data_IF_492981576495
#
_entry.id   IF_492981576495
#
_cell.length_a   1.000
_cell.length_b   1.000
_cell.length_c   1.000
_cell.angle_alpha   90.00
_cell.angle_beta   90.00
_cell.angle_gamma   90.00
#
_symmetry.space_group_name_H-M   'P 1'
#
loop_
_entity.id
_entity.type
_entity.pdbx_description
1 polymer ?
#
# COMPACT_ATOMS: atom_id res chain seq x y z
N UNK A 1 12.30 -4.33 -32.53
CA UNK A 1 11.76 -5.31 -30.91
C UNK A 1 12.55 -5.45 -30.08
N UNK A 2 13.44 -5.95 -29.96
CA UNK A 2 14.65 -6.52 -29.09
C UNK A 2 15.16 -5.76 -28.58
N UNK A 3 15.67 -4.44 -28.75
CA UNK A 3 16.49 -3.17 -28.31
C UNK A 3 15.34 -2.36 -27.44
N UNK A 4 13.92 -2.18 -27.70
CA UNK A 4 12.66 -1.78 -27.00
C UNK A 4 12.56 -2.57 -25.42
N UNK A 5 12.51 -3.89 -25.56
CA UNK A 5 12.47 -4.45 -24.44
C UNK A 5 13.55 -4.63 -23.66
N UNK A 6 14.66 -4.17 -24.19
CA UNK A 6 16.06 -3.93 -23.16
C UNK A 6 15.94 -3.07 -22.87
N UNK A 7 16.12 -1.85 -23.02
CA UNK A 7 15.40 -0.32 -23.08
C UNK A 7 14.34 -0.21 -21.87
N UNK A 8 13.00 -0.54 -21.87
CA UNK A 8 12.07 -1.06 -21.44
C UNK A 8 12.16 -1.90 -19.48
N UNK A 9 12.93 -3.06 -19.79
CA UNK A 9 14.03 -3.48 -18.63
C UNK A 9 14.76 -2.49 -17.46
N UNK A 10 15.18 -2.12 -18.02
CA UNK A 10 16.39 -0.93 -17.09
C UNK A 10 15.37 0.55 -16.45
N UNK A 11 14.04 0.80 -17.42
CA UNK A 11 13.55 2.03 -16.65
C UNK A 11 13.20 1.89 -15.27
N UNK A 12 13.35 2.50 -14.06
CA UNK A 12 12.60 2.63 -13.25
C UNK A 12 10.98 2.36 -13.10
N UNK A 13 10.52 1.57 -11.73
CA UNK A 13 9.21 1.45 -12.04
C UNK A 13 8.33 2.21 -11.84
N UNK A 14 8.51 3.52 -11.46
CA UNK A 14 7.97 5.10 -11.48
C UNK A 14 7.10 4.75 -12.63
N UNK A 15 8.41 5.25 -13.90
CA UNK A 15 8.82 5.51 -15.08
C UNK A 15 7.94 4.58 -16.07
N UNK A 16 7.89 3.37 -15.75
CA UNK A 16 7.06 2.21 -16.35
C UNK A 16 5.26 2.59 -16.36
N UNK A 17 4.96 2.99 -14.73
CA UNK A 17 3.70 3.28 -14.61
C UNK A 17 3.47 4.65 -15.15
N UNK A 18 4.52 5.83 -15.30
CA UNK A 18 4.10 7.09 -15.55
C UNK A 18 3.61 6.90 -17.47
N UNK A 19 4.66 5.95 -17.90
CA UNK A 19 4.37 5.89 -19.45
C UNK A 19 3.16 4.93 -19.76
N UNK A 20 2.58 4.15 -19.05
CA UNK A 20 1.52 3.13 -19.32
C UNK A 20 0.28 4.39 -19.17
N UNK A 21 0.17 4.98 -18.35
CA UNK A 21 -0.95 5.48 -17.51
C UNK A 21 -1.16 6.83 -18.60
N UNK A 22 0.02 7.43 -18.93
CA UNK A 22 -0.45 8.64 -19.69
C UNK A 22 -0.23 8.02 -21.59
N UNK A 23 0.07 6.88 -22.06
CA UNK A 23 -0.46 6.17 -23.07
C UNK A 23 -1.98 6.13 -23.06
N UNK A 24 -2.46 5.13 -21.83
CA UNK A 24 -3.85 4.81 -22.03
C UNK A 24 -4.25 6.31 -21.78
N UNK A 25 -4.43 7.41 -20.81
CA UNK A 25 -5.01 8.50 -21.26
C UNK A 25 -4.94 9.19 -22.09
N UNK A 26 -3.94 9.16 -23.24
CA UNK A 26 -4.13 9.76 -24.36
C UNK A 26 -4.80 9.47 -25.35
N UNK A 27 -4.50 7.77 -25.41
CA UNK A 27 -5.76 6.76 -26.33
C UNK A 27 -6.77 6.76 -25.93
N UNK A 28 -7.44 7.31 -24.63
CA UNK A 28 -8.71 7.30 -24.26
C UNK A 28 -9.19 9.21 -24.59
N UNK A 29 -8.90 10.10 -24.93
CA UNK A 29 -9.20 11.13 -25.06
C UNK A 29 -8.79 11.26 -26.87
N UNK A 30 -7.80 10.70 -27.72
CA UNK A 30 -7.87 10.57 -29.14
C UNK A 30 -9.17 9.64 -28.91
N UNK A 31 -10.00 8.76 -28.43
CA UNK A 31 -10.61 7.74 -28.81
C UNK A 31 -12.24 8.69 -28.66
N UNK A 32 -12.08 9.01 -27.38
CA UNK A 32 -13.86 10.37 -27.18
C UNK A 32 -13.90 11.46 -28.32
N UNK A 33 -12.48 12.05 -29.22
CA UNK A 33 -12.29 12.89 -29.56
C UNK A 33 -13.21 12.39 -31.24
N UNK A 34 -12.49 11.34 -31.76
CA UNK A 34 -13.08 10.24 -32.75
C UNK A 34 -14.57 10.04 -32.73
N UNK A 35 -15.11 9.56 -31.81
CA UNK A 35 -16.06 9.27 -31.55
C UNK A 35 -17.03 10.52 -31.51
N UNK A 36 -16.68 11.60 -31.07
CA UNK A 36 -17.34 13.25 -30.86
C UNK A 36 -17.28 13.24 -32.51
N UNK A 37 -16.44 13.39 -32.80
CA UNK A 37 -15.90 14.11 -34.24
C UNK A 37 -16.88 13.51 -35.73
N UNK A 38 -17.29 11.50 -35.38
CA UNK A 38 -17.83 10.86 -36.69
C UNK A 38 -19.27 11.25 -36.30
N UNK A 39 -19.67 11.22 -35.02
CA UNK A 39 -21.36 10.89 -34.25
C UNK A 39 -22.01 11.75 -34.15
N UNK A 40 -21.09 12.91 -33.87
CA UNK A 40 -21.89 14.24 -33.20
C UNK A 40 -22.76 15.07 -34.38
N UNK A 41 -22.11 15.11 -35.51
CA UNK A 41 -22.77 15.88 -36.48
C UNK A 41 -24.17 15.11 -37.34
N UNK A 42 -24.00 13.74 -37.31
CA UNK A 42 -25.49 13.08 -38.35
C UNK A 42 -26.35 12.76 -36.42
N UNK A 43 -25.62 12.98 -35.30
CA UNK A 43 -27.19 12.58 -34.63
C UNK A 43 -27.55 13.80 -34.22
N UNK A 44 -27.15 15.02 -34.40
CA UNK A 44 -27.64 16.50 -34.22
C UNK A 44 -28.59 17.04 -35.46
N UNK A 45 -27.92 16.12 -36.20
CA UNK A 45 -28.98 16.77 -37.82
C UNK A 45 -30.20 15.61 -37.44
N UNK A 46 -29.98 14.37 -37.40
CA UNK A 46 -31.89 13.60 -36.71
C UNK A 46 -32.02 13.91 -35.87
N UNK A 47 -31.74 14.47 -34.83
CA UNK A 47 -32.44 14.90 -33.48
C UNK A 47 -33.23 16.45 -33.53
N UNK A 48 -32.62 17.23 -35.35
CA UNK A 48 -33.12 18.44 -35.28
C UNK A 48 -34.04 17.74 -36.51
N UNK A 49 -34.46 17.22 -37.15
CA UNK A 49 -35.22 16.46 -37.77
C UNK A 49 -36.25 15.99 -37.49
N UNK A 50 -36.04 15.53 -36.74
CA UNK A 50 -37.32 14.30 -35.64
C UNK A 50 -38.01 15.50 -34.50
N UNK A 51 -36.95 16.44 -34.13
CA UNK A 51 -37.78 17.54 -33.32
C UNK A 51 -39.05 18.31 -34.19
N UNK A 52 -38.64 18.77 -35.22
CA UNK A 52 -39.44 19.53 -36.76
C UNK A 52 -40.52 18.36 -36.76
N UNK A 53 -40.34 17.22 -37.34
CA UNK A 53 -41.55 16.20 -37.48
C UNK A 53 -42.09 15.99 -36.38
N UNK A 54 -42.29 15.81 -35.36
CA UNK A 54 -42.94 15.92 -34.13
C UNK A 54 -43.98 17.43 -33.68
N UNK A 55 -42.89 18.62 -34.05
CA UNK A 55 -44.11 19.37 -33.87
C UNK A 55 -45.16 19.78 -35.15
N UNK A 56 -44.79 18.98 -36.45
CA UNK A 56 -45.85 19.32 -37.51
C UNK A 56 -46.83 18.23 -37.47
N UNK A 57 -46.08 17.16 -36.78
CA UNK A 57 -47.42 16.21 -36.31
C UNK A 57 -48.69 17.07 -35.26
N UNK A 58 -48.15 17.37 -34.30
CA UNK A 58 -48.82 17.97 -33.25
C UNK A 58 -49.45 19.28 -33.98
N UNK A 59 -48.65 20.13 -34.73
CA UNK A 59 -49.46 20.98 -35.61
C UNK A 59 -50.93 20.63 -36.75
N UNK A 60 -50.57 19.46 -37.35
CA UNK A 60 -51.61 19.25 -38.26
C UNK A 60 -52.72 18.30 -37.41
N UNK A 61 -52.59 17.49 -36.20
CA UNK A 61 -53.32 17.44 -35.29
C UNK A 61 -54.48 18.89 -34.59
N UNK A 62 -53.96 19.62 -34.11
CA UNK A 62 -54.21 20.79 -33.85
C UNK A 62 -54.51 21.68 -34.73
N UNK A 63 -54.93 21.86 -35.96
CA UNK A 63 -54.76 22.82 -37.03
C UNK A 63 -56.64 22.53 -37.44
N UNK A 64 -56.85 21.02 -37.48
CA UNK A 64 -58.36 20.78 -37.05
C UNK A 64 -59.42 21.39 -36.82
N UNK A 65 -58.87 21.86 -35.77
CA UNK A 65 -59.41 22.87 -34.47
C UNK A 65 -59.55 24.23 -34.98
N UNK A 66 -58.26 24.83 -35.29
CA UNK A 66 -58.56 26.25 -35.20
C UNK A 66 -58.89 26.76 -36.52
N UNK A 67 -59.13 28.11 -36.25
CA UNK A 67 -59.41 28.71 -37.94
C UNK A 67 -57.75 29.36 -38.73
N UNK A 68 -58.35 30.13 -39.58
CA UNK A 68 -56.81 30.15 -40.40
C UNK A 68 -55.97 31.15 -39.65
N UNK A 69 -56.44 32.21 -38.82
CA UNK A 69 -55.60 33.19 -38.27
C UNK A 69 -54.99 32.63 -37.30
N UNK A 70 -55.53 31.66 -36.42
CA UNK A 70 -54.87 31.41 -35.27
C UNK A 70 -54.06 30.36 -35.71
N UNK A 71 -54.24 29.40 -36.94
CA UNK A 71 -53.13 28.78 -37.36
C UNK A 71 -51.62 29.97 -37.71
N UNK A 72 -52.06 30.67 -38.66
CA UNK A 72 -50.98 31.54 -39.33
C UNK A 72 -50.29 31.81 -37.58
N UNK A 73 -50.78 31.91 -36.60
CA UNK A 73 -50.22 32.62 -35.63
C UNK A 73 -49.57 31.86 -34.60
N UNK A 74 -49.60 30.25 -34.89
CA UNK A 74 -48.92 28.84 -34.73
C UNK A 74 -47.21 28.86 -35.51
N UNK A 75 -47.82 29.14 -36.61
CA UNK A 75 -46.81 29.12 -37.82
C UNK A 75 -45.62 30.11 -37.62
N UNK A 76 -46.34 31.51 -37.42
CA UNK A 76 -45.26 32.31 -36.85
C UNK A 76 -44.58 31.80 -35.56
N UNK A 77 -45.25 31.53 -34.18
CA UNK A 77 -44.49 30.59 -32.71
C UNK A 77 -42.94 30.09 -34.00
N UNK A 78 -43.26 29.11 -34.45
CA UNK A 78 -42.82 27.84 -35.08
C UNK A 78 -41.65 28.12 -35.73
N UNK A 79 -41.87 29.00 -36.41
CA UNK A 79 -40.90 30.28 -37.48
C UNK A 79 -39.60 30.64 -37.14
N UNK A 80 -40.35 31.07 -35.72
CA UNK A 80 -39.38 31.99 -34.91
C UNK A 80 -38.47 31.29 -33.64
N UNK A 81 -39.33 30.29 -33.57
CA UNK A 81 -38.60 29.40 -32.31
C UNK A 81 -37.33 28.53 -33.07
N UNK A 82 -37.79 27.95 -34.05
CA UNK A 82 -37.01 26.57 -34.99
C UNK A 82 -36.19 27.40 -35.90
N UNK A 83 -35.97 28.59 -36.13
CA UNK A 83 -35.87 29.17 -37.45
C UNK A 83 -35.81 28.48 -38.50
N UNK A 84 -37.05 28.11 -38.91
CA UNK A 84 -37.70 27.55 -40.13
C UNK A 84 -38.40 28.81 -41.47
N UNK A 85 -38.17 28.55 -42.45
CA UNK A 85 -38.82 28.94 -43.03
C UNK A 85 -40.15 28.08 -43.25
N UNK A 86 -41.23 29.09 -43.38
CA UNK A 86 -42.83 28.77 -43.68
C UNK A 86 -43.75 28.94 -44.67
N UNK A 87 -44.38 28.15 -45.28
CA UNK A 87 -45.45 28.48 -46.60
C UNK A 87 -46.43 27.75 -46.27
N UNK A 88 -47.67 28.37 -46.25
CA UNK A 88 -48.75 27.68 -46.30
C UNK A 88 -49.50 28.08 -47.73
N UNK A 89 -49.93 27.49 -48.24
CA UNK A 89 -50.88 27.75 -49.32
C UNK A 89 -52.40 27.08 -49.17
N UNK A 90 -53.17 27.49 -50.26
CA UNK A 90 -54.19 26.74 -50.55
C UNK A 90 -54.64 25.78 -51.62
N UNK A 91 -55.10 24.79 -51.72
CA UNK A 91 -55.66 23.79 -52.46
C UNK A 91 -55.35 24.74 -54.58
N UNK A 92 -55.28 25.89 -54.44
CA UNK A 92 -55.14 26.40 -55.97
C UNK A 92 -53.65 26.61 -55.62
N UNK A 93 -52.65 26.14 -55.24
CA UNK A 93 -51.75 26.99 -55.10
C UNK A 93 -51.33 28.43 -54.23
N UNK A 94 -52.56 29.30 -54.08
CA UNK A 94 -51.91 30.57 -53.83
C UNK A 94 -51.80 30.33 -52.60
N UNK A 95 -50.63 31.41 -52.22
CA UNK A 95 -50.03 31.46 -50.70
C UNK A 95 -51.17 32.44 -49.93
N UNK A 96 -51.43 31.93 -48.62
CA UNK A 96 -52.09 32.63 -47.65
C UNK A 96 -51.35 32.78 -46.34
N UNK A 97 -50.14 32.59 -46.11
CA UNK A 97 -48.97 32.98 -45.40
C UNK A 97 -47.42 32.75 -44.74
N UNK A 98 -46.69 33.28 -45.10
CA UNK A 98 -45.12 33.06 -45.31
C UNK A 98 -44.40 34.05 -46.38
N UNK A 99 -43.11 33.57 -46.57
CA UNK A 99 -42.22 34.31 -47.10
C UNK A 99 -42.10 33.76 -48.98
N UNK A 100 -42.70 34.57 -49.74
CA UNK A 100 -43.12 34.28 -50.98
C UNK A 100 -41.66 34.07 -51.94
N UNK A 101 -40.17 34.22 -51.16
CA UNK A 101 -38.92 33.47 -51.66
C UNK A 101 -38.89 31.82 -51.87
N UNK A 102 -39.50 31.39 -50.64
CA UNK A 102 -39.53 29.63 -50.73
C UNK A 102 -40.54 29.25 -51.62
N UNK A 103 -41.50 29.79 -52.36
CA UNK A 103 -42.44 29.59 -53.44
C UNK A 103 -41.24 29.15 -54.80
N UNK A 104 -39.93 29.24 -55.45
CA UNK A 104 -39.23 29.50 -56.42
C UNK A 104 -38.40 27.71 -56.11
N UNK A 105 -38.94 27.10 -54.82
CA UNK A 105 -37.88 25.70 -54.77
C UNK A 105 -38.93 24.51 -55.77
N UNK A 106 -37.99 24.23 -57.09
CA UNK A 106 -38.99 23.74 -58.00
C UNK A 106 -39.46 22.11 -57.20
N UNK A 107 -40.85 22.12 -57.62
CA UNK A 107 -41.62 20.52 -56.99
C UNK A 107 -40.83 19.29 -57.85
N UNK A 108 -39.56 18.80 -57.29
CA UNK A 108 -39.03 17.77 -57.27
C UNK A 108 -38.58 16.54 -56.94
N UNK A 109 -39.81 15.81 -57.26
CA UNK A 109 -39.72 14.65 -56.75
C UNK A 109 -38.79 13.91 -56.60
N UNK A 110 -37.78 14.61 -56.92
CA UNK A 110 -35.97 14.06 -56.82
C UNK A 110 -35.39 14.78 -55.44
N UNK A 111 -35.04 13.95 -54.93
CA UNK A 111 -33.99 14.51 -53.40
C UNK A 111 -33.02 14.63 -54.22
N UNK A 112 -32.45 15.67 -54.74
CA UNK A 112 -31.26 16.12 -55.16
C UNK A 112 -30.19 16.46 -54.35
N UNK A 113 -29.41 15.92 -54.13
CA UNK A 113 -28.12 16.11 -52.97
C UNK A 113 -27.80 17.75 -52.71
N UNK A 114 -28.87 18.78 -52.06
CA UNK A 114 -28.63 20.19 -51.83
C UNK A 114 -28.44 19.90 -50.31
N UNK A 115 -27.26 19.32 -49.95
CA UNK A 115 -26.99 19.24 -48.41
C UNK A 115 -27.39 20.63 -47.62
N UNK A 116 -27.90 21.38 -48.27
CA UNK A 116 -28.28 22.82 -47.51
C UNK A 116 -29.55 22.91 -46.47
N UNK A 117 -30.81 21.78 -46.81
CA UNK A 117 -32.18 22.91 -46.36
C UNK A 117 -33.08 21.22 -46.56
N UNK A 118 -33.84 21.17 -44.86
CA UNK A 118 -34.70 19.93 -44.96
C UNK A 118 -35.79 20.43 -45.50
N UNK A 119 -36.43 19.69 -46.55
CA UNK A 119 -37.97 20.46 -46.71
C UNK A 119 -39.08 19.02 -46.52
N UNK A 120 -39.87 20.03 -46.21
CA UNK A 120 -40.94 18.62 -46.02
C UNK A 120 -42.87 19.66 -46.34
N UNK A 121 -43.50 18.92 -47.32
CA UNK A 121 -44.76 19.29 -47.27
C UNK A 121 -45.74 18.74 -46.44
N UNK A 122 -46.72 19.39 -45.96
CA UNK A 122 -47.86 18.88 -44.61
C UNK A 122 -48.67 19.27 -45.31
N UNK A 123 -50.25 18.06 -45.47
CA UNK A 123 -51.09 18.63 -45.86
C UNK A 123 -52.00 18.91 -44.41
N UNK A 124 -52.43 20.58 -43.79
CA UNK A 124 -53.13 20.37 -42.88
C UNK A 124 -55.23 20.98 -42.99
N UNK A 125 -55.34 20.54 -42.01
CA UNK A 125 -57.07 20.63 -42.74
C UNK A 125 -57.47 21.39 -41.42
N UNK A 126 -58.18 22.75 -41.67
CA UNK A 126 -58.75 23.67 -40.71
C UNK A 126 -60.20 23.87 -40.79
N UNK A 127 -60.91 24.31 -39.68
CA UNK A 127 -62.30 23.82 -39.30
C UNK A 127 -63.16 24.51 -40.39
N UNK A 128 -62.98 25.37 -40.81
CA UNK A 128 -63.40 25.98 -42.19
C UNK A 128 -63.69 25.81 -42.96
N UNK A 129 -62.91 25.07 -43.44
CA UNK A 129 -62.32 24.58 -45.01
C UNK A 129 -62.51 23.24 -45.54
N UNK A 130 -63.12 22.67 -46.50
CA UNK A 130 -62.96 21.35 -46.87
C UNK A 130 -62.08 21.49 -47.70
N UNK A 131 -61.43 22.15 -48.23
CA UNK A 131 -60.34 21.58 -48.71
C UNK A 131 -58.70 21.38 -48.12
N UNK A 132 -57.75 21.27 -48.60
CA UNK A 132 -56.81 20.87 -47.73
C UNK A 132 -55.80 22.58 -48.10
N UNK A 133 -55.03 22.57 -46.64
CA UNK A 133 -53.95 23.61 -47.21
C UNK A 133 -52.72 22.62 -47.04
N UNK A 134 -51.76 23.54 -47.80
CA UNK A 134 -50.32 22.87 -47.98
C UNK A 134 -49.36 23.64 -47.42
N UNK A 135 -48.98 22.81 -46.36
CA UNK A 135 -47.60 23.74 -45.83
C UNK A 135 -46.37 23.68 -46.24
N UNK A 136 -45.43 24.35 -46.76
CA UNK A 136 -43.92 23.25 -46.84
C UNK A 136 -43.47 24.90 -45.59
N UNK A 137 -42.61 23.62 -45.33
CA UNK A 137 -41.06 23.80 -44.60
C UNK A 137 -40.02 23.64 -44.92
N UNK A 138 -39.53 24.36 -44.94
CA UNK A 138 -37.54 24.78 -45.35
C UNK A 138 -36.66 25.09 -43.45
N UNK A 139 -36.30 23.87 -43.54
CA UNK A 139 -35.34 24.43 -42.31
C UNK A 139 -33.63 24.06 -42.78
N UNK A 140 -33.00 25.21 -42.96
CA UNK A 140 -31.88 25.43 -43.16
C UNK A 140 -30.69 24.42 -42.13
N UNK A 141 -30.10 23.77 -42.56
CA UNK A 141 -29.50 22.76 -41.72
C UNK A 141 -28.18 23.00 -41.52
N UNK A 142 -27.40 24.82 -42.34
CA UNK A 142 -26.39 25.33 -42.21
C UNK A 142 -26.08 26.02 -40.54
N UNK A 143 -27.24 26.55 -39.47
CA UNK A 143 -27.10 26.49 -38.72
C UNK A 143 -26.40 25.44 -37.63
N UNK A 144 -26.93 24.41 -38.11
CA UNK A 144 -26.31 22.57 -37.40
C UNK A 144 -24.75 22.74 -37.70
N UNK A 145 -24.70 22.82 -39.25
CA UNK A 145 -23.18 22.78 -39.21
C UNK A 145 -22.59 23.70 -38.66
N UNK A 146 -22.89 25.42 -38.34
CA UNK A 146 -22.12 26.46 -37.83
C UNK A 146 -21.53 25.89 -36.43
N UNK A 147 -23.00 25.47 -35.95
CA UNK A 147 -22.77 25.00 -34.35
C UNK A 147 -21.93 23.57 -34.46
N UNK A 148 -22.16 22.86 -35.16
CA UNK A 148 -21.24 22.03 -35.41
C UNK A 148 -19.60 22.47 -35.05
N UNK A 149 -19.31 22.88 -36.12
CA UNK A 149 -17.91 23.54 -36.76
C UNK A 149 -17.33 24.07 -35.44
N UNK A 150 -18.06 25.23 -34.43
CA UNK A 150 -17.78 25.60 -33.67
C UNK A 150 -17.43 25.13 -32.48
N UNK A 151 -18.00 23.97 -32.57
CA UNK A 151 -17.43 22.67 -31.80
C UNK A 151 -16.37 21.92 -31.97
N UNK A 152 -16.46 21.41 -33.41
CA UNK A 152 -15.32 21.08 -33.67
C UNK A 152 -13.85 21.67 -33.30
N UNK A 153 -14.10 23.54 -33.61
CA UNK A 153 -13.06 24.66 -33.45
C UNK A 153 -12.39 24.32 -32.41
N UNK A 154 -12.84 24.05 -31.10
CA UNK A 154 -13.09 24.47 -29.71
C UNK A 154 -12.15 22.64 -29.28
N UNK A 155 -12.10 21.71 -30.34
CA UNK A 155 -11.35 20.68 -29.84
C UNK A 155 -10.11 20.28 -29.50
N UNK A 156 -9.40 20.92 -30.67
CA UNK A 156 -8.37 20.89 -30.42
C UNK A 156 -7.85 21.78 -29.00
N UNK A 157 -8.24 22.66 -28.54
CA UNK A 157 -8.02 23.24 -27.65
C UNK A 157 -8.27 22.38 -26.68
N UNK A 158 -9.45 22.23 -26.43
CA UNK A 158 -9.67 20.92 -25.24
C UNK A 158 -9.15 19.61 -24.89
N UNK A 159 -8.49 19.21 -26.51
CA UNK A 159 -7.11 18.06 -26.10
C UNK A 159 -6.00 18.72 -26.04
N UNK A 160 -5.67 19.83 -26.27
CA UNK A 160 -4.74 20.15 -25.74
C UNK A 160 -4.49 20.11 -24.33
N UNK A 161 -5.51 20.80 -23.73
CA UNK A 161 -5.48 20.83 -22.11
C UNK A 161 -6.00 19.68 -21.24
N UNK A 162 -6.37 18.87 -22.31
CA UNK A 162 -6.81 17.54 -21.79
C UNK A 162 -5.56 16.72 -21.56
N UNK A 163 -4.61 16.63 -22.53
CA UNK A 163 -3.22 15.87 -22.84
C UNK A 163 -2.53 16.63 -21.34
N UNK A 164 -2.63 18.04 -21.33
CA UNK A 164 -1.40 18.60 -20.29
C UNK A 164 -1.70 17.91 -19.13
N UNK A 165 -3.29 18.04 -18.63
CA UNK A 165 -3.82 17.54 -17.51
C UNK A 165 -3.23 16.19 -17.11
N UNK A 166 -3.51 15.15 -18.63
CA UNK A 166 -3.40 13.70 -18.08
C UNK A 166 -1.87 13.87 -17.88
N UNK A 167 -0.76 14.50 -18.65
CA UNK A 167 0.55 14.37 -18.12
C UNK A 167 0.90 14.21 -16.86
N UNK A 168 0.22 15.76 -16.18
CA UNK A 168 0.61 16.15 -14.48
C UNK A 168 -0.07 15.04 -13.91
N UNK A 169 -1.43 14.40 -13.68
CA UNK A 169 -2.07 13.75 -13.14
C UNK A 169 -1.07 12.02 -13.53
N UNK A 170 -0.76 12.09 -14.59
CA UNK A 170 -0.09 10.66 -14.76
C UNK A 170 0.96 10.57 -13.54
N UNK A 171 1.74 11.55 -13.86
CA UNK A 171 3.29 11.95 -13.08
C UNK A 171 2.97 11.88 -11.36
N UNK A 172 1.79 12.62 -11.18
CA UNK A 172 1.29 12.45 -9.56
C UNK A 172 1.08 11.17 -9.41
N UNK A 173 -0.03 10.30 -10.34
CA UNK A 173 -0.70 9.13 -9.47
C UNK A 173 0.94 8.28 -9.46
N UNK A 174 2.04 8.27 -10.50
CA UNK A 174 2.91 7.03 -10.65
C UNK A 174 3.89 7.50 -9.03
N UNK A 175 4.45 9.09 -8.54
CA UNK A 175 5.39 8.71 -7.60
C UNK A 175 4.58 8.30 -6.62
N UNK A 176 2.95 8.70 -6.08
CA UNK A 176 1.75 8.35 -5.36
C UNK A 176 2.20 6.74 -4.92
N UNK A 177 1.87 5.84 -6.17
CA UNK A 177 1.54 4.91 -5.77
C UNK A 177 3.06 3.89 -5.86
N UNK A 178 4.13 4.04 -6.62
CA UNK A 178 5.20 3.90 -6.32
C UNK A 178 5.96 3.63 -4.95
N UNK A 179 5.58 4.85 -4.35
CA UNK A 179 6.35 4.98 -3.27
C UNK A 179 6.27 4.34 -2.28
N UNK A 180 5.10 4.01 -1.97
CA UNK A 180 4.67 2.48 -1.16
C UNK A 180 5.51 1.41 -1.42
N UNK A 181 4.82 1.22 -2.49
CA UNK A 181 5.64 -0.42 -2.99
C UNK A 181 6.86 -0.28 -3.16
N UNK A 182 7.82 0.81 -3.62
CA UNK A 182 9.44 0.35 -3.07
C UNK A 182 9.63 0.54 -1.52
N UNK A 183 9.26 1.32 -0.87
CA UNK A 183 9.14 1.01 0.60
C UNK A 183 9.19 -0.33 0.99
N UNK A 184 7.80 -1.24 0.68
CA UNK A 184 7.45 -2.42 1.25
C UNK A 184 8.42 -3.13 -0.06
N UNK A 185 9.05 -3.21 -0.76
CA UNK A 185 10.20 -3.93 -1.58
C UNK A 185 11.11 -3.85 -0.93
N UNK A 186 11.82 -2.37 -0.14
CA UNK A 186 12.84 -2.70 0.53
C UNK A 186 12.92 -3.25 2.10
N UNK A 187 11.82 -3.29 2.44
CA UNK A 187 11.34 -3.86 3.97
C UNK A 187 11.62 -5.39 3.87
N UNK A 188 10.82 -6.00 2.46
CA UNK A 188 10.95 -7.44 2.82
C UNK A 188 12.37 -7.91 2.29
N UNK A 189 13.28 -6.72 1.29
CA UNK A 189 14.39 -7.44 1.02
C UNK A 189 15.47 -7.43 2.30
N UNK A 190 15.27 -6.29 3.20
CA UNK A 190 15.82 -6.43 4.34
C UNK A 190 15.82 -7.31 5.42
N UNK A 191 14.28 -7.49 5.05
CA UNK A 191 13.96 -8.81 6.48
C UNK A 191 14.56 -9.95 5.77
N UNK A 192 14.38 -10.36 4.64
CA UNK A 192 15.15 -11.67 3.36
C UNK A 192 16.60 -11.77 4.00
N UNK A 193 16.84 -10.38 3.66
CA UNK A 193 18.63 -10.59 4.10
C UNK A 193 18.90 -11.26 5.83
N UNK A 194 18.72 -10.16 6.68
CA UNK A 194 18.46 -10.25 7.95
C UNK A 194 17.81 -11.64 8.71
N UNK A 195 17.41 -12.70 7.68
CA UNK A 195 16.79 -14.07 7.81
C UNK A 195 17.83 -14.98 6.94
N UNK A 196 18.43 -14.29 6.25
CA UNK A 196 19.85 -15.09 5.38
C UNK A 196 20.94 -14.67 6.30
N UNK A 197 21.20 -14.17 7.06
CA UNK A 197 22.56 -13.92 7.68
C UNK A 197 21.89 -14.44 8.79
N UNK A 198 21.27 -14.93 9.38
CA UNK A 198 20.40 -15.46 10.86
C UNK A 198 20.93 -16.57 10.75
N UNK A 199 20.48 -17.33 9.24
CA UNK A 199 20.91 -18.70 8.94
C UNK A 199 22.35 -19.19 8.78
N UNK A 200 22.97 -18.03 8.56
CA UNK A 200 24.43 -18.30 7.90
C UNK A 200 25.15 -18.77 9.20
N UNK A 201 24.88 -17.44 10.16
CA UNK A 201 25.53 -17.34 11.47
C UNK A 201 25.12 -19.03 12.29
N UNK A 202 23.87 -19.64 11.98
CA UNK A 202 23.34 -20.35 12.99
C UNK A 202 24.26 -21.51 12.69
N UNK A 203 24.38 -22.10 10.96
CA UNK A 203 24.68 -23.03 10.33
C UNK A 203 26.73 -22.88 11.11
N UNK A 204 27.19 -21.47 10.91
CA UNK A 204 28.47 -21.84 11.65
C UNK A 204 28.56 -22.17 13.24
N UNK A 205 27.53 -21.30 13.89
CA UNK A 205 27.37 -21.56 15.26
C UNK A 205 27.55 -22.57 15.89
N UNK A 206 26.32 -23.57 15.23
CA UNK A 206 26.24 -25.31 15.09
C UNK A 206 27.00 -26.24 14.68
N UNK A 207 28.47 -25.80 13.12
CA UNK A 207 29.23 -26.32 13.28
C UNK A 207 30.45 -26.46 13.47
N UNK A 208 31.00 -25.40 14.81
CA UNK A 208 32.07 -25.79 15.45
C UNK A 208 31.77 -26.51 16.95
N UNK A 209 30.86 -26.63 17.41
CA UNK A 209 30.42 -27.76 19.18
C UNK A 209 30.65 -29.22 18.03
N UNK A 210 30.06 -29.43 16.78
CA UNK A 210 29.87 -30.48 16.58
C UNK A 210 31.11 -30.84 16.08
N UNK A 211 32.07 -29.91 15.23
CA UNK A 211 33.18 -30.31 14.80
C UNK A 211 34.27 -30.74 15.82
N UNK A 212 34.08 -30.42 16.79
CA UNK A 212 34.88 -30.44 18.42
C UNK A 212 34.27 -31.92 18.98
N UNK A 213 32.87 -32.01 19.50
CA UNK A 213 32.00 -33.27 19.64
C UNK A 213 32.90 -34.41 18.43
N UNK A 214 33.05 -34.27 17.59
CA UNK A 214 33.48 -35.53 16.81
C UNK A 214 34.91 -35.35 16.48
N UNK A 215 35.86 -34.43 17.01
CA UNK A 215 37.69 -34.64 16.73
C UNK A 215 37.64 -35.04 17.94
N UNK A 216 36.72 -35.08 19.31
CA UNK A 216 37.00 -35.49 20.71
C UNK A 216 36.88 -36.96 20.41
N UNK A 217 35.78 -37.80 20.16
CA UNK A 217 35.21 -38.84 19.95
C UNK A 217 36.45 -39.34 19.44
N UNK A 218 36.72 -39.28 17.87
CA UNK A 218 37.46 -39.78 17.11
C UNK A 218 39.13 -39.50 17.72
N UNK A 219 39.57 -38.60 17.90
CA UNK A 219 40.94 -38.91 19.21
C UNK A 219 40.91 -39.81 19.87
N UNK A 220 39.79 -40.52 20.61
CA UNK A 220 39.50 -40.94 21.69
C UNK A 220 39.23 -42.52 21.14
N UNK A 221 38.64 -42.61 19.92
CA UNK A 221 38.67 -43.81 19.29
C UNK A 221 39.94 -44.42 18.80
N UNK A 222 40.64 -43.64 18.03
CA UNK A 222 41.88 -43.75 17.49
C UNK A 222 43.08 -43.67 18.65
N UNK A 223 42.75 -43.28 19.98
CA UNK A 223 43.88 -43.14 21.09
C UNK A 223 44.99 -42.49 21.21
N UNK A 224 44.47 -40.96 20.07
CA UNK A 224 45.93 -40.31 19.07
C UNK A 224 46.11 -39.39 20.59
N UNK A 225 47.33 -38.61 21.05
CA UNK A 225 48.01 -37.98 21.67
C UNK A 225 47.36 -37.50 23.11
N UNK A 226 46.70 -36.32 23.40
CA UNK A 226 46.08 -35.61 24.73
C UNK A 226 44.60 -36.63 24.52
N UNK A 227 44.01 -37.17 23.98
CA UNK A 227 42.61 -37.72 23.81
C UNK A 227 42.74 -38.97 24.06
N UNK A 228 43.70 -39.24 25.11
CA UNK A 228 44.92 -41.01 25.69
C UNK A 228 43.39 -41.25 26.79
N UNK A 229 43.70 -39.76 27.20
CA UNK A 229 42.70 -39.73 28.79
C UNK A 229 41.24 -39.55 28.15
N UNK A 230 40.61 -40.33 28.10
CA UNK A 230 39.10 -40.78 27.33
C UNK A 230 37.93 -40.39 28.63
N UNK A 231 38.31 -40.54 30.06
CA UNK A 231 37.34 -39.94 30.57
C UNK A 231 37.10 -38.15 31.01
N UNK A 232 38.53 -37.36 31.30
CA UNK A 232 38.47 -35.79 30.40
C UNK A 232 37.86 -35.54 29.42
N UNK A 233 38.46 -36.44 28.54
CA UNK A 233 37.52 -35.75 27.05
C UNK A 233 36.31 -36.21 26.61
N UNK A 234 35.70 -37.64 27.51
CA UNK A 234 34.34 -37.67 27.52
C UNK A 234 33.51 -36.85 27.96
N UNK A 235 33.88 -36.43 29.00
CA UNK A 235 33.36 -35.21 30.29
C UNK A 235 32.88 -33.90 29.34
N UNK A 236 34.41 -33.46 28.84
CA UNK A 236 34.39 -32.46 27.74
C UNK A 236 33.32 -32.48 26.66
N UNK A 237 33.38 -33.59 25.71
CA UNK A 237 32.45 -33.76 24.80
C UNK A 237 31.07 -34.19 25.25
N UNK A 238 30.85 -34.25 26.36
CA UNK A 238 29.44 -33.93 27.57
C UNK A 238 28.88 -32.94 27.26
N UNK A 239 29.63 -32.06 27.90
CA UNK A 239 29.71 -30.49 28.11
C UNK A 239 29.30 -29.78 26.90
N UNK A 240 30.11 -30.05 26.01
CA UNK A 240 29.56 -29.23 24.27
C UNK A 240 28.64 -30.23 23.80
N UNK A 241 28.66 -31.28 24.17
CA UNK A 241 26.54 -31.83 23.68
C UNK A 241 25.98 -30.65 24.64
N UNK A 242 25.47 -30.56 25.84
CA UNK A 242 24.96 -29.51 26.54
C UNK A 242 24.85 -28.33 26.02
N UNK A 243 26.14 -27.50 25.78
CA UNK A 243 26.35 -26.15 24.97
C UNK A 243 25.26 -26.19 23.95
N UNK A 244 25.22 -27.32 23.06
CA UNK A 244 24.63 -27.41 21.45
C UNK A 244 23.55 -27.47 21.48
N UNK A 245 22.88 -28.32 22.19
CA UNK A 245 21.65 -28.62 22.79
C UNK A 245 21.03 -26.89 23.79
N UNK A 246 21.72 -26.33 24.39
CA UNK A 246 20.91 -25.27 24.90
C UNK A 246 20.84 -24.23 23.43
N UNK A 247 22.28 -24.18 22.52
CA UNK A 247 22.14 -23.16 21.54
C UNK A 247 20.78 -23.95 20.59
N UNK A 248 20.39 -24.79 20.76
CA UNK A 248 19.12 -25.57 19.39
C UNK A 248 17.91 -25.07 20.15
N UNK A 249 17.81 -25.10 21.11
CA UNK A 249 16.67 -24.55 22.35
C UNK A 249 16.43 -22.96 21.71
N UNK A 250 17.63 -22.19 22.18
CA UNK A 250 17.49 -20.83 21.91
C UNK A 250 17.02 -20.53 20.18
N UNK A 251 17.50 -21.32 19.56
CA UNK A 251 17.40 -20.80 18.26
C UNK A 251 15.64 -21.17 17.73
N UNK A 252 14.95 -22.27 18.30
CA UNK A 252 13.96 -22.72 18.60
C UNK A 252 13.09 -21.43 19.13
N UNK A 253 13.38 -21.51 19.89
CA UNK A 253 13.11 -19.86 20.60
C UNK A 253 12.36 -18.78 20.05
N UNK A 254 13.92 -18.53 19.22
CA UNK A 254 14.09 -17.29 18.15
C UNK A 254 12.73 -17.61 16.77
N UNK A 255 12.94 -18.71 16.29
CA UNK A 255 12.33 -19.11 15.19
C UNK A 255 10.90 -18.73 15.63
N UNK A 256 10.57 -19.14 17.14
CA UNK A 256 9.21 -19.10 16.95
C UNK A 256 8.51 -17.42 17.15
N UNK A 257 9.57 -16.55 17.39
CA UNK A 257 9.14 -15.34 17.43
C UNK A 257 9.06 -14.97 15.76
N UNK A 258 9.51 -15.22 14.92
CA UNK A 258 9.36 -15.16 13.57
C UNK A 258 8.95 -15.27 12.76
N UNK A 259 7.67 -16.70 13.63
CA UNK A 259 6.96 -17.20 12.69
C UNK A 259 5.12 -17.43 13.51
N UNK A 260 5.28 -17.18 14.37
CA UNK A 260 4.07 -16.95 15.29
C UNK A 260 4.07 -15.29 15.44
N UNK A 261 2.99 -14.52 15.14
CA UNK A 261 2.00 -14.08 15.12
C UNK A 261 1.04 -14.35 16.92
N UNK A 262 1.49 -14.93 17.44
CA UNK A 262 0.62 -16.12 17.89
C UNK A 262 0.22 -14.28 19.18
N UNK A 263 -0.34 -13.60 19.67
CA UNK A 263 -0.99 -13.13 20.53
C UNK A 263 -0.70 -13.47 21.61
N UNK A 264 0.38 -12.75 22.59
CA UNK A 264 0.70 -12.78 23.95
C UNK A 264 -0.50 -12.96 24.53
N UNK A 265 -0.50 -14.06 24.98
CA UNK A 265 -1.78 -14.35 26.16
C UNK A 265 -1.66 -13.36 27.83
N UNK A 266 -2.29 -11.60 27.54
CA UNK A 266 -1.70 -11.01 28.62
C UNK A 266 -2.54 -11.27 29.77
N UNK A 267 -1.64 -11.51 30.68
CA UNK A 267 -2.34 -11.48 32.31
C UNK A 267 -1.77 -10.37 33.36
N UNK A 268 -2.70 -10.43 33.89
CA UNK A 268 -1.93 -9.28 35.19
C UNK A 268 -1.41 -9.68 36.15
N UNK A 269 -0.01 -9.53 36.41
CA UNK A 269 0.75 -10.35 37.99
C UNK A 269 1.67 -9.24 38.26
N UNK A 270 1.97 -10.35 39.61
CA UNK A 270 2.99 -8.82 40.42
C UNK A 270 4.66 -9.83 40.14
N UNK A 271 5.00 -8.69 39.59
CA UNK A 271 6.30 -8.52 39.13
C UNK A 271 7.49 -8.89 40.49
N UNK A 272 7.52 -8.33 41.40
CA UNK A 272 7.89 -8.43 42.90
C UNK A 272 8.15 -9.77 43.05
N UNK A 273 6.80 -10.57 42.88
CA UNK A 273 6.84 -12.57 42.96
C UNK A 273 7.50 -12.88 42.33
N UNK A 274 7.07 -12.69 40.54
CA UNK A 274 7.84 -13.45 39.71
C UNK A 274 9.78 -13.26 39.12
N UNK A 275 10.00 -11.73 40.16
CA UNK A 275 11.51 -11.54 40.29
C UNK A 275 12.33 -12.53 41.86
N UNK A 276 11.34 -12.39 43.13
CA UNK A 276 11.91 -13.31 43.75
C UNK A 276 12.14 -14.90 43.44
N UNK A 277 11.17 -15.41 42.60
CA UNK A 277 11.11 -16.56 42.32
C UNK A 277 12.09 -17.40 40.93
N UNK A 278 12.27 -15.96 40.60
CA UNK A 278 13.35 -16.18 39.67
C UNK A 278 15.08 -16.24 39.99
N UNK A 279 15.09 -15.24 41.63
CA UNK A 279 16.02 -14.91 41.73
C UNK A 279 16.63 -16.40 42.83
N UNK A 280 15.36 -16.89 43.34
CA UNK A 280 15.66 -18.47 44.31
C UNK A 280 16.27 -19.39 43.10
N UNK A 281 15.69 -19.20 42.17
CA UNK A 281 16.05 -20.63 41.15
C UNK A 281 17.58 -20.54 40.73
N UNK A 282 18.44 -18.78 40.62
CA UNK A 282 19.65 -18.66 40.80
C UNK A 282 20.55 -18.44 42.01
N UNK A 283 20.00 -18.84 43.53
CA UNK A 283 20.80 -18.10 43.95
C UNK A 283 22.01 -19.88 44.51
N UNK A 284 22.32 -20.68 43.83
CA UNK A 284 23.24 -21.54 44.14
C UNK A 284 24.18 -21.04 42.93
N UNK A 285 24.05 -20.62 41.75
CA UNK A 285 25.18 -19.73 41.20
C UNK A 285 25.60 -18.06 41.89
N UNK A 286 24.88 -17.67 42.52
CA UNK A 286 24.65 -16.56 43.61
C UNK A 286 25.64 -16.64 44.46
N UNK A 287 25.63 -17.61 45.24
CA UNK A 287 26.57 -18.11 46.08
C UNK A 287 27.38 -18.78 45.82
N UNK A 288 27.85 -19.70 44.72
CA UNK A 288 29.30 -20.06 43.98
C UNK A 288 30.05 -19.51 43.62
N UNK A 289 29.43 -17.95 43.10
CA UNK A 289 30.34 -16.80 42.31
C UNK A 289 30.42 -16.09 43.86
N UNK A 290 30.42 -15.75 45.32
CA UNK A 290 30.24 -15.18 46.27
C UNK A 290 29.83 -13.96 46.10
N UNK A 291 28.80 -13.81 44.83
CA UNK A 291 28.04 -12.82 44.69
C UNK A 291 27.31 -11.93 46.17
N UNK A 292 27.10 -10.29 46.45
CA UNK A 292 26.70 -9.98 47.18
C UNK A 292 25.08 -9.26 46.44
N UNK A 293 24.03 -9.72 46.64
CA UNK A 293 22.81 -9.56 46.36
C UNK A 293 22.49 -8.57 47.22
N UNK A 294 21.79 -7.54 46.40
CA UNK A 294 21.14 -6.16 47.20
C UNK A 294 19.61 -6.02 46.10
N UNK A 295 18.64 -6.77 46.77
CA UNK A 295 17.57 -6.52 46.21
C UNK A 295 16.59 -5.51 46.78
N UNK A 296 16.18 -4.55 46.22
CA UNK A 296 15.06 -3.27 46.85
C UNK A 296 13.95 -3.18 45.97
N UNK A 297 12.62 -2.92 46.65
CA UNK A 297 11.40 -3.20 45.57
C UNK A 297 10.93 -1.90 46.91
N UNK A 298 10.07 -0.61 45.95
CA UNK A 298 9.87 0.55 46.33
C UNK A 298 8.15 0.37 46.83
N UNK A 299 7.83 -0.34 46.07
CA UNK A 299 6.62 -0.97 45.94
C UNK A 299 5.85 -2.29 45.54
N UNK A 300 5.03 -2.70 45.44
CA UNK A 300 4.05 -3.80 44.80
C UNK A 300 3.55 -3.27 43.37
N UNK A 301 4.28 -3.98 42.45
CA UNK A 301 4.03 -3.27 40.64
C UNK A 301 3.63 -4.49 40.01
N UNK A 302 2.26 -3.93 39.56
CA UNK A 302 1.32 -5.67 38.75
C UNK A 302 1.98 -4.76 36.92
N UNK A 303 1.87 -5.75 36.34
CA UNK A 303 1.77 -5.10 34.85
C UNK A 303 1.03 -6.02 34.45
N UNK A 304 0.99 -5.78 33.09
CA UNK A 304 -0.04 -6.63 32.61
C UNK A 304 0.66 -7.14 30.96
N UNK A 305 1.07 -8.40 31.11
CA UNK A 305 2.02 -9.10 30.22
C UNK A 305 1.91 -10.77 30.08
N UNK A 306 2.62 -10.96 28.39
CA UNK A 306 2.65 -12.75 28.95
C UNK A 306 3.60 -12.96 30.10
N UNK A 307 3.54 -13.75 31.30
CA UNK A 307 4.36 -13.85 32.16
C UNK A 307 5.32 -14.94 31.89
N UNK A 308 5.03 -15.79 31.17
CA UNK A 308 5.85 -16.32 30.73
C UNK A 308 7.33 -16.32 29.71
N UNK A 309 7.15 -15.28 29.46
CA UNK A 309 7.71 -14.49 28.48
C UNK A 309 8.61 -13.35 29.24
N UNK A 310 7.88 -12.44 30.26
CA UNK A 310 8.77 -11.63 30.89
C UNK A 310 9.27 -12.72 31.86
N UNK A 311 8.87 -13.61 32.59
CA UNK A 311 9.92 -14.50 33.38
C UNK A 311 11.27 -15.05 32.63
N UNK A 312 11.08 -15.11 31.51
CA UNK A 312 12.53 -15.34 30.34
C UNK A 312 13.04 -14.72 29.83
N UNK A 313 12.45 -12.94 29.88
CA UNK A 313 13.63 -12.07 29.76
C UNK A 313 14.00 -11.70 30.63
N UNK A 314 13.43 -11.69 32.07
CA UNK A 314 14.28 -11.30 33.14
C UNK A 314 15.23 -12.53 33.59
N UNK A 315 15.30 -13.45 33.95
CA UNK A 315 15.61 -14.66 33.92
C UNK A 315 17.17 -14.62 32.80
N UNK A 316 17.08 -14.22 31.88
CA UNK A 316 17.94 -14.17 30.84
C UNK A 316 19.11 -12.90 31.49
N UNK A 317 18.69 -11.92 31.65
CA UNK A 317 18.85 -10.30 32.10
C UNK A 317 20.14 -10.88 33.67
N UNK A 318 18.88 -12.22 34.58
CA UNK A 318 19.68 -11.95 35.99
C UNK A 318 21.19 -13.06 35.74
N UNK A 319 21.16 -14.15 34.73
CA UNK A 319 21.80 -14.50 34.33
C UNK A 319 23.15 -14.33 33.56
N UNK A 320 22.70 -12.92 32.93
CA UNK A 320 23.92 -12.22 32.19
C UNK A 320 24.70 -11.53 33.23
N UNK A 321 23.67 -10.79 34.04
CA UNK A 321 24.68 -10.43 35.30
C UNK A 321 25.11 -11.00 36.25
N UNK A 322 24.53 -12.59 36.35
CA UNK A 322 25.36 -13.29 37.64
C UNK A 322 26.91 -13.90 36.35
N UNK A 323 26.51 -14.31 35.16
CA UNK A 323 27.64 -15.20 34.26
C UNK A 323 28.99 -13.98 34.16
N UNK A 324 28.43 -12.48 33.53
CA UNK A 324 29.88 -11.34 33.49
C UNK A 324 29.86 -10.83 34.99
N UNK A 325 29.86 -11.63 36.39
CA UNK A 325 30.35 -10.86 37.08
C UNK A 325 31.76 -11.53 37.63
N UNK A 326 32.33 -10.43 38.08
CA UNK A 326 34.06 -11.41 38.85
C UNK A 326 33.07 -11.77 39.88
N UNK A 327 33.99 -12.61 40.71
CA UNK A 327 33.68 -13.40 42.23
C UNK A 327 33.42 -11.65 42.74
N UNK A 328 32.71 -12.23 44.14
CA UNK A 328 33.02 -11.13 44.82
C UNK A 328 32.12 -9.93 44.75
N UNK A 329 30.98 -9.68 43.74
CA UNK A 329 30.98 -8.49 43.28
C UNK A 329 29.30 -8.48 43.83
N UNK A 330 29.18 -6.85 43.54
CA UNK A 330 27.65 -6.74 44.20
C UNK A 330 26.45 -6.64 42.78
N UNK A 331 25.26 -7.41 42.98
CA UNK A 331 24.32 -7.94 42.02
C UNK A 331 23.44 -6.97 42.83
N UNK A 332 22.71 -5.94 41.64
CA UNK A 332 21.78 -5.12 42.65
C UNK A 332 20.62 -4.87 41.54
N UNK A 333 19.33 -5.82 42.31
CA UNK A 333 18.02 -5.57 41.50
C UNK A 333 16.89 -4.50 42.18
N UNK A 334 17.09 -3.80 41.21
CA UNK A 334 15.85 -2.15 42.09
C UNK A 334 14.74 -2.35 40.57
N UNK A 335 13.47 -2.51 41.87
CA UNK A 335 12.18 -2.47 40.98
C UNK A 335 11.42 -0.91 41.63
N UNK A 336 11.39 0.32 40.93
CA UNK A 336 10.39 1.27 41.27
C UNK A 336 9.94 1.89 40.02
N UNK A 337 8.62 2.16 40.64
CA UNK A 337 7.30 2.79 39.75
C UNK A 337 7.87 4.66 40.16
N UNK A 338 7.85 5.33 38.78
CA UNK A 338 8.00 6.82 38.52
C UNK A 338 6.68 7.02 37.99
N UNK A 339 6.38 7.40 36.29
CA UNK A 339 5.42 7.05 35.62
C UNK A 339 5.18 5.50 35.27
N UNK A 340 6.35 5.37 34.52
CA UNK A 340 5.82 4.12 34.82
C UNK A 340 6.67 3.01 35.29
N UNK A 341 6.42 1.42 35.60
CA UNK A 341 7.66 0.84 36.05
C UNK A 341 8.80 0.49 35.50
N UNK A 342 9.93 0.37 36.18
CA UNK A 342 11.34 0.61 36.22
C UNK A 342 11.73 -0.96 36.48
N UNK A 343 12.52 -1.60 36.13
CA UNK A 343 13.46 -3.24 36.30
C UNK A 343 14.74 -2.21 35.96
N UNK A 344 15.84 -1.74 37.03
CA UNK A 344 17.22 -2.38 36.65
C UNK A 344 17.86 -3.21 37.90
N UNK A 345 18.86 -4.20 36.57
CA UNK A 345 19.75 -4.71 36.90
C UNK A 345 21.04 -4.91 36.73
N UNK A 346 21.67 -4.14 37.88
CA UNK A 346 22.97 -3.82 37.77
C UNK A 346 24.63 -5.11 38.75
N UNK A 347 25.47 -5.16 37.50
CA UNK A 347 26.40 -6.09 38.16
C UNK A 347 27.62 -4.95 38.32
N UNK A 348 28.39 -5.38 39.21
CA UNK A 348 29.72 -4.42 39.23
C UNK A 348 30.64 -5.32 38.83
N UNK A 349 32.23 -4.74 38.68
CA UNK A 349 32.99 -5.29 38.22
C UNK A 349 33.39 -5.07 37.01
N UNK A 350 32.35 -5.33 36.06
CA UNK A 350 32.86 -4.84 34.19
C UNK A 350 32.11 -3.41 33.79
N UNK A 351 33.06 -3.07 32.96
CA UNK A 351 32.10 -2.32 32.11
C UNK A 351 31.82 -2.80 30.45
N UNK A 352 30.90 -1.60 29.74
CA UNK A 352 30.73 -2.26 28.21
C UNK A 352 31.25 -0.98 27.69
N UNK A 353 31.96 -1.27 26.63
CA UNK A 353 32.46 -0.14 25.46
C UNK A 353 31.46 0.80 24.46
N UNK A 354 31.39 1.78 24.83
CA UNK A 354 30.76 2.54 23.85
C UNK A 354 29.90 1.96 22.18
N UNK A 355 31.10 1.53 21.80
CA UNK A 355 31.01 0.52 20.38
C UNK A 355 30.03 -0.28 20.49
N UNK A 356 30.01 -1.02 21.59
CA UNK A 356 29.13 -2.42 22.17
C UNK A 356 27.85 -2.57 22.08
N UNK A 357 27.62 -1.63 22.86
CA UNK A 357 26.44 -1.33 23.34
C UNK A 357 24.98 -1.15 21.92
N UNK A 358 24.85 -0.64 21.28
CA UNK A 358 23.80 -0.77 20.37
C UNK A 358 24.16 -2.10 19.72
N UNK A 359 24.90 -2.64 19.80
CA UNK A 359 25.13 -4.10 18.81
C UNK A 359 24.98 -5.51 20.09
N UNK A 360 24.70 -5.33 21.41
CA UNK A 360 24.37 -6.12 22.05
C UNK A 360 23.15 -6.75 22.30
N UNK A 361 22.48 -6.33 21.33
CA UNK A 361 20.93 -7.06 21.44
C UNK A 361 20.62 -7.48 19.75
N UNK A 362 22.09 -7.59 19.24
CA UNK A 362 21.61 -8.42 17.88
C UNK A 362 22.26 -9.55 18.23
N UNK A 363 21.33 -10.40 17.18
CA UNK A 363 21.35 -11.79 17.30
C UNK A 363 23.13 -12.92 17.46
N UNK A 364 23.83 -13.49 18.25
CA UNK A 364 24.94 -13.94 18.14
C UNK A 364 25.96 -13.15 18.55
N UNK A 365 25.64 -11.50 18.74
CA UNK A 365 27.06 -10.97 19.01
C UNK A 365 27.33 -10.86 20.76
N UNK A 366 28.74 -10.83 20.52
CA UNK A 366 29.45 -11.17 21.61
C UNK A 366 30.38 -9.89 21.31
N UNK A 367 30.88 -9.24 22.68
CA UNK A 367 31.85 -8.02 22.78
C UNK A 367 33.10 -8.86 22.75
N UNK A 368 33.42 -10.49 23.28
CA UNK A 368 34.76 -10.86 23.33
C UNK A 368 34.48 -11.82 22.04
N UNK A 369 35.05 -11.79 21.14
CA UNK A 369 35.25 -12.76 20.21
C UNK A 369 36.23 -13.53 20.33
N UNK A 370 37.02 -13.29 21.68
CA UNK A 370 38.37 -14.74 21.81
C UNK A 370 37.49 -15.69 22.14
N UNK A 371 38.42 -16.77 21.77
CA UNK A 371 37.79 -18.37 22.21
C UNK A 371 38.08 -18.34 23.56
N UNK A 372 38.11 -17.95 24.89
CA UNK A 372 37.59 -17.92 25.73
C UNK A 372 36.63 -18.67 26.12
N UNK A 373 36.28 -20.30 26.30
CA UNK A 373 35.25 -21.05 26.02
C UNK A 373 34.63 -21.25 27.61
N UNK A 374 35.21 -20.55 28.48
CA UNK A 374 35.41 -20.71 29.87
C UNK A 374 34.14 -19.61 30.32
N UNK A 375 33.48 -19.06 29.44
CA UNK A 375 32.44 -17.76 29.36
C UNK A 375 31.02 -18.31 28.83
N UNK A 376 30.96 -19.73 28.18
CA UNK A 376 29.84 -19.79 27.31
C UNK A 376 29.25 -19.36 27.48
N UNK A 377 28.23 -18.99 26.04
CA UNK A 377 26.93 -18.64 25.73
C UNK A 377 26.73 -18.41 24.23
N UNK A 378 25.60 -17.88 23.79
CA UNK A 378 25.05 -17.94 22.16
C UNK A 378 25.05 -16.86 21.70
N UNK A 379 24.77 -15.84 22.87
CA UNK A 379 24.88 -14.28 22.31
C UNK A 379 23.30 -14.22 22.03
N UNK A 380 22.50 -15.22 22.41
CA UNK A 380 21.19 -15.09 21.77
C UNK A 380 20.13 -14.45 22.93
N UNK A 381 20.60 -14.61 24.10
CA UNK A 381 19.89 -14.44 25.74
C UNK A 381 19.44 -12.89 25.40
N UNK A 382 20.29 -11.96 25.11
CA UNK A 382 19.59 -10.75 24.94
C UNK A 382 18.82 -9.66 24.04
N UNK A 383 19.38 -10.59 22.71
CA UNK A 383 18.42 -10.76 21.02
C UNK A 383 16.78 -11.23 21.82
N UNK A 384 16.68 -12.34 22.80
CA UNK A 384 15.14 -12.87 22.77
C UNK A 384 14.88 -11.31 24.17
N UNK A 385 15.53 -10.91 25.10
CA UNK A 385 14.93 -10.34 25.75
C UNK A 385 14.28 -9.19 25.02
N UNK A 386 15.02 -8.38 23.97
CA UNK A 386 14.33 -7.42 23.25
C UNK A 386 13.26 -7.37 22.00
N UNK A 387 13.52 -8.69 21.91
CA UNK A 387 12.44 -9.63 20.92
C UNK A 387 10.64 -9.68 21.79
N UNK A 388 11.14 -10.12 23.25
CA UNK A 388 10.16 -10.36 24.22
C UNK A 388 9.38 -9.01 24.55
N UNK A 389 10.45 -7.76 25.07
CA UNK A 389 10.08 -6.41 25.25
C UNK A 389 9.72 -5.68 24.13
N UNK A 390 9.81 -5.77 23.13
CA UNK A 390 9.21 -5.30 21.99
C UNK A 390 7.73 -5.60 21.41
N UNK A 391 7.47 -6.80 21.61
CA UNK A 391 6.26 -7.36 21.72
C UNK A 391 5.25 -6.59 22.57
N UNK A 392 6.01 -6.89 23.65
CA UNK A 392 4.96 -6.13 24.95
C UNK A 392 4.85 -4.58 24.48
N UNK A 393 5.43 -3.95 23.77
CA UNK A 393 5.83 -2.40 23.73
C UNK A 393 6.85 -2.19 25.35
N UNK A 394 7.58 -2.84 25.78
CA UNK A 394 8.33 -2.28 26.38
C UNK A 394 10.01 -1.61 25.91
N UNK A 395 10.01 -0.45 26.61
CA UNK A 395 11.47 -0.08 25.98
C UNK A 395 12.64 -0.53 27.11
N UNK A 396 13.81 -0.66 26.54
CA UNK A 396 14.92 -1.63 27.17
C UNK A 396 16.18 -0.51 26.91
N UNK A 397 17.15 -0.62 27.96
CA UNK A 397 18.63 0.55 27.83
C UNK A 397 19.52 -0.68 28.49
N UNK A 398 20.55 -0.07 28.34
CA UNK A 398 21.80 -0.54 28.61
C UNK A 398 22.59 0.10 28.76
N UNK A 399 23.15 0.97 30.09
CA UNK A 399 24.23 1.83 30.47
C UNK A 399 25.28 1.42 31.03
N UNK A 400 26.48 2.01 31.46
CA UNK A 400 27.63 1.58 32.13
C UNK A 400 27.06 2.76 33.00
N UNK A 401 27.35 2.10 34.55
CA UNK A 401 27.67 3.22 36.34
C UNK A 401 29.23 3.31 36.49
N UNK A 402 29.42 3.83 37.75
CA UNK A 402 31.30 3.98 38.00
C UNK A 402 31.62 2.85 37.69
N UNK A 403 31.78 1.59 37.14
CA UNK A 403 32.36 0.80 37.22
C UNK A 403 31.37 -0.26 37.35
N UNK A 404 30.05 -0.64 36.67
CA UNK A 404 29.28 -1.54 36.68
C UNK A 404 28.32 -1.59 35.12
N UNK A 405 27.79 -2.63 35.01
CA UNK A 405 26.71 -2.72 33.76
C UNK A 405 25.51 -2.73 34.46
N UNK A 406 24.27 -1.73 33.75
CA UNK A 406 22.89 -1.93 34.35
C UNK A 406 22.23 -1.90 32.93
N UNK A 407 21.20 -2.99 33.33
CA UNK A 407 20.52 -3.24 32.08
C UNK A 407 18.78 -2.73 32.42
N UNK A 408 18.29 -1.76 32.04
CA UNK A 408 17.27 -0.80 32.24
C UNK A 408 15.65 -1.56 31.72
#
# INVERSE_FOLDING_TARGET
>A
MIRIRKKWKELAISTKIFLIITTLSIGLIITIYLILYFLLPPYYEKYKVESINNRLTVLAARSRRDDLEELKQHLYKISQHENVGVLLRDSNGKVEYGNKELSFLPYSNNISDSYENYQKTVALYIRDSNAPYYLDISMPLQPVDEATTVILDLMPIIIGVAIVLSIITSYAFSKWVTKPLIDIIESERMQEAKRKEFIATISHELKTPITIISGQLEGMIYNIGKYKDRDTYLQKSYDSTQELKTLVEEMIQVSKFEILEKKSETQEFNLNNLINKLIKRQMYLIEEKELKLDVKYQSEIFINADEERISKAINNLINNAIKYSPGNADLLIHLYKKENAILEIENTGITIDEKHKDKLFKPFYRVEKSRNRKTGGSGLGLYIVSQILKEHGFKYNIKNGKNSVIFI
#
